data_IF_907863142975
#
_entry.id   IF_907863142975
#
_cell.length_a   1.000
_cell.length_b   1.000
_cell.length_c   1.000
_cell.angle_alpha   90.00
_cell.angle_beta   90.00
_cell.angle_gamma   90.00
#
_symmetry.space_group_name_H-M   'P 1'
#
loop_
_entity.id
_entity.type
_entity.pdbx_description
1 polymer ?
#
# COMPACT_ATOMS: atom_id res chain seq x y z
N UNK A 1 -7.10 19.39 -63.45
CA UNK A 1 -6.49 18.17 -62.97
C UNK A 1 -5.92 18.60 -61.55
N UNK A 2 -7.22 18.16 -60.32
CA UNK A 2 -6.96 18.06 -59.11
C UNK A 2 -5.57 17.09 -58.41
N UNK A 3 -5.32 17.66 -57.25
CA UNK A 3 -4.27 16.96 -56.40
C UNK A 3 -5.02 15.94 -55.93
N UNK A 4 -4.35 14.66 -55.39
CA UNK A 4 -4.90 14.08 -54.54
C UNK A 4 -4.58 14.27 -53.27
N UNK A 5 -5.39 14.47 -52.37
CA UNK A 5 -5.80 14.68 -50.91
C UNK A 5 -4.73 13.56 -49.78
N UNK A 6 -4.13 14.13 -49.02
CA UNK A 6 -3.60 13.45 -48.05
C UNK A 6 -4.55 12.83 -47.01
N UNK A 7 -4.19 11.88 -46.88
CA UNK A 7 -5.40 10.78 -46.25
C UNK A 7 -4.88 10.81 -44.63
N UNK A 8 -4.84 12.17 -43.83
CA UNK A 8 -4.64 11.28 -42.42
C UNK A 8 -4.71 10.50 -41.86
N UNK A 9 -4.33 9.50 -41.52
CA UNK A 9 -4.62 8.05 -41.03
C UNK A 9 -4.82 8.60 -39.25
N UNK A 10 -5.98 8.60 -38.53
CA UNK A 10 -6.34 8.76 -37.01
C UNK A 10 -5.24 7.93 -36.15
N UNK A 11 -4.40 9.05 -35.85
CA UNK A 11 -3.12 8.09 -34.84
C UNK A 11 -4.16 6.75 -33.55
N UNK A 12 -3.35 6.29 -33.56
CA UNK A 12 -3.89 5.19 -32.50
C UNK A 12 -3.44 5.56 -31.27
N UNK A 13 -4.50 6.16 -30.48
CA UNK A 13 -4.36 6.64 -29.03
C UNK A 13 -3.75 5.04 -27.93
N UNK A 14 -2.50 5.58 -27.91
CA UNK A 14 -1.74 4.55 -26.69
C UNK A 14 -2.59 4.21 -25.57
N UNK A 15 -3.27 3.31 -25.36
CA UNK A 15 -4.22 3.03 -23.96
C UNK A 15 -2.94 3.38 -23.03
N UNK A 16 -3.27 4.14 -22.24
CA UNK A 16 -2.49 4.58 -21.23
C UNK A 16 -3.18 3.20 -19.93
N UNK A 17 -1.91 2.39 -20.19
CA UNK A 17 -2.04 1.12 -19.20
C UNK A 17 -2.30 1.98 -17.99
N UNK A 18 -3.16 1.74 -17.10
CA UNK A 18 -3.15 2.69 -15.46
C UNK A 18 -1.97 1.37 -15.37
N UNK A 19 -0.97 2.16 -14.71
CA UNK A 19 -0.14 1.90 -14.01
C UNK A 19 -0.54 0.88 -12.35
N UNK A 20 0.10 -0.62 -11.96
CA UNK A 20 -0.60 -0.69 -11.13
C UNK A 20 0.32 0.26 -10.08
N UNK A 21 -0.98 0.08 -8.98
CA UNK A 21 -0.74 0.95 -7.70
C UNK A 21 -0.23 0.17 -6.36
N UNK A 22 0.74 0.75 -5.95
CA UNK A 22 1.11 -0.17 -4.65
C UNK A 22 0.40 0.70 -3.53
N UNK A 23 -0.24 0.45 -2.57
CA UNK A 23 -0.59 1.39 -1.47
C UNK A 23 0.28 1.42 -0.37
N UNK A 24 0.63 2.81 -0.21
CA UNK A 24 1.34 2.60 1.71
C UNK A 24 0.38 2.76 2.72
N UNK A 25 -0.48 2.39 3.49
CA UNK A 25 -1.03 2.50 4.62
C UNK A 25 0.10 2.84 6.03
N UNK A 26 0.05 3.66 6.82
CA UNK A 26 0.60 4.05 7.62
C UNK A 26 -0.04 4.82 8.63
N UNK A 27 0.28 4.85 9.98
CA UNK A 27 0.42 5.62 11.02
C UNK A 27 1.03 6.87 11.05
N UNK A 28 1.10 7.52 12.36
CA UNK A 28 2.09 8.74 12.79
C UNK A 28 3.21 8.88 12.30
N UNK A 29 3.77 7.82 12.37
CA UNK A 29 5.27 7.29 12.29
C UNK A 29 6.06 8.05 11.03
N UNK A 30 5.88 9.53 10.90
CA UNK A 30 7.08 9.65 9.77
C UNK A 30 7.77 9.43 8.92
N UNK A 31 8.72 8.64 9.91
CA UNK A 31 10.00 8.33 9.39
C UNK A 31 10.10 6.66 9.13
N UNK A 32 9.14 5.76 9.96
CA UNK A 32 8.84 4.58 9.08
C UNK A 32 8.24 4.78 7.29
N UNK A 33 7.71 5.54 7.70
CA UNK A 33 6.81 6.03 6.31
C UNK A 33 7.69 6.79 5.75
N UNK A 34 8.26 7.73 5.11
CA UNK A 34 9.28 8.01 4.54
C UNK A 34 10.25 6.79 3.93
N UNK A 35 10.63 6.50 4.79
CA UNK A 35 11.81 4.99 4.56
C UNK A 35 11.25 3.88 3.98
N UNK A 36 10.22 3.71 4.13
CA UNK A 36 9.40 2.31 3.07
C UNK A 36 8.49 3.08 1.86
N UNK A 37 8.21 4.65 1.55
CA UNK A 37 7.47 4.79 0.48
C UNK A 37 8.95 5.30 -0.39
N UNK A 38 10.07 6.27 0.38
CA UNK A 38 11.41 6.06 -0.09
C UNK A 38 12.19 4.55 -1.17
N UNK A 39 11.75 3.68 -0.34
CA UNK A 39 12.23 2.41 -0.70
C UNK A 39 11.28 1.10 -2.13
N UNK A 40 9.84 1.76 -1.92
CA UNK A 40 9.26 1.83 -2.75
C UNK A 40 9.11 2.24 -4.41
N UNK A 41 9.44 3.76 -4.38
CA UNK A 41 9.79 4.61 -5.25
C UNK A 41 11.03 4.31 -5.85
N UNK A 42 11.72 3.44 -5.37
CA UNK A 42 13.22 3.19 -5.74
C UNK A 42 13.06 2.00 -6.63
N UNK A 43 12.32 1.17 -5.71
CA UNK A 43 12.31 -0.24 -5.99
C UNK A 43 11.34 -1.06 -7.05
N UNK A 44 10.20 0.11 -7.40
CA UNK A 44 8.93 -0.24 -8.11
C UNK A 44 8.74 0.65 -9.27
N UNK A 45 8.22 0.50 -10.04
CA UNK A 45 7.85 1.23 -11.34
C UNK A 45 6.49 1.64 -11.11
N UNK A 46 6.02 0.79 -10.15
CA UNK A 46 4.39 1.34 -9.82
C UNK A 46 4.09 2.32 -9.23
N UNK A 47 3.18 2.72 -9.12
CA UNK A 47 2.23 4.30 -8.49
C UNK A 47 2.67 4.15 -7.19
N UNK A 48 3.00 4.84 -6.22
CA UNK A 48 2.73 4.79 -5.18
C UNK A 48 2.17 5.52 -4.46
N UNK A 49 0.76 5.08 -3.44
CA UNK A 49 -0.44 6.10 -2.99
C UNK A 49 -0.04 5.65 -1.97
N UNK A 50 0.30 7.06 -0.84
CA UNK A 50 0.12 7.03 0.69
C UNK A 50 -1.43 8.00 0.54
N UNK A 51 -2.14 7.33 1.38
CA UNK A 51 -3.86 7.94 1.42
C UNK A 51 -3.87 8.98 3.03
N UNK A 52 -2.72 9.32 3.39
CA UNK A 52 -3.09 10.31 4.91
C UNK A 52 -2.53 11.94 3.77
N UNK A 53 -2.48 11.74 2.66
CA UNK A 53 -1.89 13.00 1.66
C UNK A 53 -2.66 13.50 1.11
N UNK A 54 -4.17 12.86 0.94
CA UNK A 54 -5.07 13.58 -0.14
C UNK A 54 -6.01 14.82 0.90
N UNK A 55 -6.64 15.56 0.60
CA UNK A 55 -7.71 16.54 1.26
C UNK A 55 -8.85 16.05 1.76
N UNK A 56 -9.13 15.71 2.96
CA UNK A 56 -10.34 14.97 3.14
C UNK A 56 -11.43 15.29 2.80
N UNK A 57 -11.70 16.55 2.44
CA UNK A 57 -13.30 17.05 1.58
C UNK A 57 -14.37 16.50 1.81
N UNK A 58 -14.53 15.60 3.23
CA UNK A 58 -15.70 15.04 4.06
C UNK A 58 -15.30 13.63 3.36
N UNK A 59 -14.58 13.51 2.75
CA UNK A 59 -14.81 11.95 2.46
C UNK A 59 -13.79 11.07 3.26
N UNK A 60 -14.46 9.86 3.62
CA UNK A 60 -13.71 8.89 4.12
C UNK A 60 -12.81 8.35 3.69
N UNK A 61 -11.54 7.38 3.90
CA UNK A 61 -10.12 6.90 3.67
C UNK A 61 -10.95 5.60 2.38
N UNK A 62 -12.13 5.27 3.17
CA UNK A 62 -12.80 4.12 2.03
C UNK A 62 -12.73 4.38 0.64
N UNK A 63 -13.65 5.79 0.42
CA UNK A 63 -14.43 6.82 -0.52
C UNK A 63 -13.23 7.50 -1.50
N UNK A 64 -12.03 7.62 -0.52
CA UNK A 64 -10.55 8.12 -1.86
C UNK A 64 -10.10 6.83 -1.96
N UNK A 65 -10.17 5.59 -1.23
CA UNK A 65 -9.40 4.57 -2.17
C UNK A 65 -10.36 4.11 -3.50
N UNK A 66 -11.58 4.01 -3.03
CA UNK A 66 -12.43 3.87 -4.20
C UNK A 66 -12.27 4.61 -5.87
N UNK A 67 -12.01 5.61 -5.78
CA UNK A 67 -11.30 6.03 -6.81
C UNK A 67 -9.83 5.77 -7.35
N UNK A 68 -9.46 4.83 -6.72
CA UNK A 68 -8.20 4.95 -7.16
C UNK A 68 -8.56 2.84 -6.82
N UNK A 69 -9.30 2.28 -6.70
CA UNK A 69 -9.13 0.98 -6.43
C UNK A 69 -9.29 0.11 -7.28
N UNK A 70 -9.50 0.55 -8.71
CA UNK A 70 -9.58 -0.26 -9.78
C UNK A 70 -7.75 -0.36 -10.27
N UNK A 71 -7.12 0.41 -9.97
CA UNK A 71 -5.44 0.71 -10.11
C UNK A 71 -4.98 -0.54 -9.36
N UNK A 72 -5.34 -0.52 -7.85
CA UNK A 72 -4.70 -1.27 -7.07
C UNK A 72 -4.21 -2.66 -6.97
N UNK A 73 -2.85 -3.26 -6.91
CA UNK A 73 -2.85 -4.50 -7.53
C UNK A 73 -1.86 -4.84 -6.12
N UNK A 74 -1.77 -3.69 -4.97
CA UNK A 74 -0.94 -4.44 -3.69
C UNK A 74 -0.53 -3.07 -2.59
N UNK A 75 -1.07 -3.79 -1.31
CA UNK A 75 -0.60 -3.06 0.12
C UNK A 75 0.28 -3.05 0.48
N UNK A 76 1.07 -2.39 1.01
CA UNK A 76 1.94 -2.37 2.44
C UNK A 76 1.34 -1.89 3.41
N UNK A 77 1.19 -2.24 4.50
CA UNK A 77 0.59 -2.13 5.67
C UNK A 77 1.64 -1.73 6.55
N UNK A 78 1.97 -0.63 7.33
CA UNK A 78 3.07 0.10 8.78
C UNK A 78 2.06 -0.29 9.78
N UNK A 79 2.59 -1.08 10.73
CA UNK A 79 2.18 -1.68 11.87
C UNK A 79 3.34 -1.07 13.11
N UNK A 80 3.15 0.45 13.61
CA UNK A 80 3.77 0.75 14.29
C UNK A 80 4.02 1.60 15.46
N UNK A 81 4.41 1.67 16.79
CA UNK A 81 3.87 1.89 18.01
C UNK A 81 3.45 3.09 18.26
N UNK A 82 2.27 3.96 17.77
CA UNK A 82 1.55 4.89 16.99
C UNK A 82 0.71 5.15 18.45
N UNK A 83 0.37 3.91 19.12
CA UNK A 83 -0.56 4.58 20.07
C UNK A 83 -0.65 3.77 21.19
N UNK A 84 -1.40 4.10 22.40
CA UNK A 84 -1.50 3.21 23.57
C UNK A 84 -2.84 2.44 23.96
N UNK A 85 -2.80 1.16 24.26
CA UNK A 85 -4.16 0.35 24.44
C UNK A 85 -3.38 -0.78 24.99
N UNK A 86 -4.83 -1.56 25.64
CA UNK A 86 -4.99 -2.67 25.81
C UNK A 86 -6.85 -3.06 26.10
N UNK A 87 -7.43 -4.65 26.42
CA UNK A 87 -8.24 -5.44 27.16
C UNK A 87 -8.24 -4.56 28.32
N UNK A 88 -9.38 -4.18 28.94
CA UNK A 88 -9.84 -3.64 29.95
C UNK A 88 -9.35 -4.13 31.30
N UNK A 89 -8.29 -5.52 31.49
CA UNK A 89 -7.88 -6.39 32.40
C UNK A 89 -6.39 -6.06 32.47
N UNK A 90 -5.63 -5.61 31.38
CA UNK A 90 -4.67 -5.26 30.91
C UNK A 90 -3.82 -4.29 31.08
N UNK A 91 -2.41 -4.13 31.26
CA UNK A 91 -1.47 -3.14 31.25
C UNK A 91 -1.79 -2.22 29.70
N UNK A 92 -1.55 -1.32 29.74
CA UNK A 92 -1.53 -0.48 28.27
C UNK A 92 -0.05 -0.96 27.45
N UNK A 93 -0.38 -1.20 26.37
CA UNK A 93 0.69 -1.39 25.60
C UNK A 93 1.20 -0.64 24.30
N UNK A 94 2.32 -0.72 24.00
CA UNK A 94 2.27 -0.08 22.61
C UNK A 94 1.51 -0.44 21.09
N UNK A 95 0.81 0.06 20.34
CA UNK A 95 0.00 -0.57 19.91
C UNK A 95 -0.74 0.06 18.24
N UNK A 96 -0.47 -0.70 16.99
CA UNK A 96 -0.99 0.32 16.12
C UNK A 96 -2.61 1.26 16.40
N UNK A 97 -2.05 2.44 15.50
CA UNK A 97 -3.49 3.07 15.25
C UNK A 97 -4.34 2.70 14.98
N UNK A 98 -5.93 2.82 15.36
CA UNK A 98 -6.91 2.11 14.53
C UNK A 98 -7.69 1.92 13.25
N UNK A 99 -6.95 2.97 13.14
CA UNK A 99 -7.35 3.34 11.58
C UNK A 99 -6.74 2.23 10.25
N UNK A 100 -5.29 2.07 10.83
CA UNK A 100 -4.87 1.42 10.29
C UNK A 100 -4.58 -0.16 10.27
N UNK A 101 -5.28 -0.65 11.42
CA UNK A 101 -6.06 -1.93 11.63
C UNK A 101 -7.28 -2.01 10.49
N UNK A 102 -7.71 -0.73 11.00
CA UNK A 102 -8.99 -0.99 9.91
C UNK A 102 -8.95 -0.90 8.39
N UNK A 103 -7.84 0.10 7.88
CA UNK A 103 -7.30 -0.09 6.42
C UNK A 103 -6.82 -1.23 6.36
N UNK A 104 -6.08 -2.11 7.12
CA UNK A 104 -5.62 -3.01 6.60
C UNK A 104 -6.41 -4.13 6.51
N UNK A 105 -8.00 -4.06 7.14
CA UNK A 105 -8.94 -5.29 6.88
C UNK A 105 -9.69 -5.29 6.09
N UNK A 106 -9.86 -3.73 5.46
CA UNK A 106 -10.32 -3.41 3.93
C UNK A 106 -9.49 -3.87 2.96
N UNK A 107 -7.96 -4.12 2.84
CA UNK A 107 -7.42 -4.45 2.14
C UNK A 107 -7.39 -5.67 1.79
N UNK A 108 -7.21 -6.25 2.93
CA UNK A 108 -7.44 -7.79 2.85
C UNK A 108 -9.22 -8.23 2.26
N UNK A 109 -9.87 -7.81 2.69
CA UNK A 109 -10.64 -7.86 1.97
C UNK A 109 -10.85 -7.67 0.44
N UNK A 110 -10.93 -6.42 0.05
CA UNK A 110 -10.36 -6.28 -1.13
C UNK A 110 -9.47 -7.05 -2.22
N UNK A 111 -8.12 -7.03 -1.94
CA UNK A 111 -6.61 -7.26 -2.79
C UNK A 111 -7.00 -8.76 -2.50
N UNK A 112 -7.22 -9.82 -0.97
CA UNK A 112 -6.59 -11.17 -0.79
C UNK A 112 -5.50 -10.86 0.34
N UNK A 113 -5.45 -11.47 0.99
CA UNK A 113 -4.40 -11.64 1.90
C UNK A 113 -2.83 -11.61 0.99
N UNK A 114 -2.73 -12.80 0.16
CA UNK A 114 -1.52 -12.83 -0.82
C UNK A 114 -1.04 -11.28 -1.24
N UNK A 115 -2.01 -10.22 -1.18
CA UNK A 115 -1.57 -8.77 -2.05
C UNK A 115 -1.26 -7.91 -0.77
N UNK A 116 -1.10 -8.04 0.32
CA UNK A 116 -1.20 -7.34 1.15
C UNK A 116 0.66 -7.81 2.03
N UNK A 117 0.88 -6.75 1.96
CA UNK A 117 2.24 -7.03 3.05
C UNK A 117 1.95 -6.23 4.66
N UNK A 118 2.43 -6.48 5.62
CA UNK A 118 2.49 -6.12 6.82
C UNK A 118 3.49 -5.76 7.34
N UNK A 119 4.42 -4.57 7.53
CA UNK A 119 5.52 -4.58 8.15
C UNK A 119 4.80 -4.00 9.67
N UNK A 120 5.44 -4.76 10.78
CA UNK A 120 5.20 -4.56 12.20
C UNK A 120 6.82 -4.21 13.15
N UNK A 121 6.31 -3.17 13.62
CA UNK A 121 7.45 -2.98 14.57
C UNK A 121 7.40 -3.80 16.02
N UNK A 122 6.56 -4.53 15.84
CA UNK A 122 6.82 -5.70 17.13
C UNK A 122 5.21 -5.02 18.12
N UNK A 123 4.11 -4.06 17.56
CA UNK A 123 3.03 -3.98 18.25
C UNK A 123 1.79 -5.24 17.77
N UNK A 124 0.82 -5.16 19.25
CA UNK A 124 0.36 -5.86 19.16
C UNK A 124 -0.99 -6.17 17.88
N UNK A 125 -1.43 -6.70 17.48
CA UNK A 125 -2.20 -7.33 16.28
C UNK A 125 -3.61 -7.60 16.51
N UNK A 126 -4.44 -7.59 15.68
CA UNK A 126 -5.71 -8.60 16.44
C UNK A 126 -5.42 -9.98 16.35
N UNK A 127 -5.98 -10.66 17.10
CA UNK A 127 -5.90 -12.01 17.13
C UNK A 127 -6.75 -13.27 16.15
N UNK A 128 -7.91 -12.43 14.85
CA UNK A 128 -7.85 -13.32 14.22
C UNK A 128 -7.26 -13.01 12.85
N UNK A 129 -6.22 -12.24 12.82
CA UNK A 129 -4.92 -12.73 11.55
C UNK A 129 -3.88 -12.72 12.57
N UNK A 130 -3.48 -13.41 13.43
CA UNK A 130 -2.24 -14.17 14.12
C UNK A 130 -1.95 -15.19 12.63
N UNK A 131 -2.31 -15.72 12.19
CA UNK A 131 -1.88 -16.81 10.81
C UNK A 131 -1.49 -15.85 9.68
N UNK A 132 -1.60 -14.21 9.36
CA UNK A 132 -1.18 -13.92 8.95
C UNK A 132 0.71 -13.33 8.82
N UNK A 133 1.73 -13.47 7.75
CA UNK A 133 2.61 -13.33 7.57
C UNK A 133 3.07 -11.60 7.97
N UNK A 134 3.55 -11.81 9.23
CA UNK A 134 4.20 -10.39 9.52
C UNK A 134 5.42 -10.59 9.38
N UNK A 135 6.21 -9.43 8.39
CA UNK A 135 6.97 -8.93 7.70
C UNK A 135 7.81 -7.73 9.50
N UNK A 136 8.76 -8.45 10.41
CA UNK A 136 9.74 -7.53 10.74
C UNK A 136 10.06 -6.17 10.79
N UNK A 137 9.57 -4.96 10.73
CA UNK A 137 9.51 -4.13 10.58
C UNK A 137 11.63 -3.53 11.15
N UNK A 138 12.18 -4.65 11.09
CA UNK A 138 13.63 -3.98 11.55
C UNK A 138 14.33 -5.40 10.58
N UNK A 139 15.72 -5.45 10.48
CA UNK A 139 16.42 -6.07 9.77
C UNK A 139 16.92 -6.03 8.38
N UNK A 140 16.35 -7.39 7.90
CA UNK A 140 16.21 -6.94 6.46
C UNK A 140 14.75 -7.41 5.63
N UNK A 141 13.73 -6.34 6.33
CA UNK A 141 12.19 -6.05 5.53
C UNK A 141 12.47 -5.66 4.55
N UNK A 142 13.27 -5.35 3.93
CA UNK A 142 13.16 -4.91 2.44
C UNK A 142 13.15 -6.06 1.21
N UNK A 143 14.04 -7.18 1.53
CA UNK A 143 14.11 -8.39 0.99
C UNK A 143 13.18 -9.42 1.19
N UNK A 144 12.98 -8.65 2.59
CA UNK A 144 11.54 -10.16 2.96
C UNK A 144 10.45 -9.80 2.08
N UNK A 145 9.76 -8.16 1.80
CA UNK A 145 9.02 -7.37 1.06
C UNK A 145 9.24 -7.39 -0.29
N UNK A 146 10.50 -7.55 -0.48
CA UNK A 146 10.77 -7.80 -2.35
C UNK A 146 10.41 -9.17 -2.73
N UNK A 147 10.20 -10.10 -1.43
CA UNK A 147 9.75 -11.61 -2.32
C UNK A 147 8.24 -11.54 -2.10
N UNK A 148 7.85 -11.24 -1.38
CA UNK A 148 5.69 -10.64 -0.97
C UNK A 148 5.69 -10.22 -2.76
N UNK A 149 5.79 -8.91 -3.01
CA UNK A 149 5.96 -8.08 -4.27
C UNK A 149 6.20 -9.35 -5.58
N UNK A 150 7.95 -9.95 -5.74
CA UNK A 150 7.51 -10.76 -6.69
C UNK A 150 6.82 -11.86 -6.92
N UNK A 151 6.63 -12.42 -4.87
CA UNK A 151 5.09 -13.88 -5.35
C UNK A 151 3.65 -13.36 -6.42
N UNK A 152 3.63 -12.14 -6.30
CA UNK A 152 2.44 -11.41 -7.43
C UNK A 152 2.76 -10.85 -8.42
N UNK A 153 3.85 -10.82 -8.98
CA UNK A 153 4.60 -10.69 -10.07
C UNK A 153 4.83 -9.29 -10.13
N UNK A 154 4.95 -8.49 -9.06
CA UNK A 154 5.65 -7.13 -9.05
C UNK A 154 7.33 -7.11 -9.19
N UNK A 155 7.70 -6.58 -10.14
CA UNK A 155 9.03 -6.88 -10.93
C UNK A 155 9.65 -5.52 -9.79
N UNK A 156 10.81 -6.32 -9.17
CA UNK A 156 11.94 -5.29 -8.01
C UNK A 156 12.94 -5.37 -8.08
N UNK A 157 13.35 -3.71 -8.55
CA UNK A 157 14.52 -3.32 -9.57
C UNK A 157 15.64 -3.45 -7.56
N UNK A 158 16.68 -3.84 -8.66
CA UNK A 158 18.27 -4.24 -6.75
C UNK A 158 17.77 -2.64 -6.90
N UNK A 159 18.35 -2.36 -5.30
CA UNK A 159 18.79 -0.90 -4.82
C UNK A 159 20.06 -0.31 -4.81
#
# INVERSE_FOLDING_TARGET
MGTPGHVDEPATGEDKSVSAAVFLVHGRNSSAKFEVARWLEQSLTADIIILDEQANRGQTIIEKFQAHADAAKFAVVLLTSDDIGGTSDSELHPRARQNVIFEMGYFFGKLGRDRVAVLNDGVEHPSDFAGVGYIPFSGNWKEALSRELRAVNFVVNPT
#
